data_IF_681849432558
#
_entry.id   IF_681849432558
#
_cell.length_a   1.000
_cell.length_b   1.000
_cell.length_c   1.000
_cell.angle_alpha   90.00
_cell.angle_beta   90.00
_cell.angle_gamma   90.00
#
_symmetry.space_group_name_H-M   'P 1'
#
loop_
_entity.id
_entity.type
_entity.pdbx_description
1 polymer ?
#
# COMPACT_ATOMS: atom_id res chain seq x y z
N UNK A 1 -8.96 -20.30 -10.96
CA UNK A 1 -8.55 -19.56 -9.89
C UNK A 1 -7.64 -20.77 -9.24
N UNK A 2 -7.01 -20.47 -8.48
CA UNK A 2 -6.06 -21.73 -7.68
C UNK A 2 -6.98 -21.78 -6.35
N UNK A 3 -6.57 -22.66 -5.82
CA UNK A 3 -7.34 -23.57 -4.30
C UNK A 3 -7.07 -21.96 -3.12
N UNK A 4 -5.54 -21.68 -2.92
CA UNK A 4 -5.25 -20.60 -2.35
C UNK A 4 -5.93 -19.32 -2.24
N UNK A 5 -5.80 -18.93 -3.62
CA UNK A 5 -7.23 -17.48 -3.80
C UNK A 5 -8.08 -17.54 -3.46
N UNK A 6 -8.86 -18.93 -3.75
CA UNK A 6 -10.32 -19.34 -3.40
C UNK A 6 -10.32 -18.80 -1.95
N UNK A 7 -9.51 -19.53 -0.87
CA UNK A 7 -9.41 -19.30 0.42
C UNK A 7 -9.83 -18.24 0.32
N UNK A 8 -8.90 -17.53 0.07
CA UNK A 8 -8.04 -15.61 0.83
C UNK A 8 -9.32 -14.81 0.66
N UNK A 9 -10.33 -15.16 -1.32
CA UNK A 9 -11.54 -14.43 -1.24
C UNK A 9 -12.60 -14.93 0.07
N UNK A 10 -12.74 -16.52 -0.01
CA UNK A 10 -13.88 -17.00 1.14
C UNK A 10 -13.44 -16.43 2.37
N UNK A 11 -11.94 -16.66 3.06
CA UNK A 11 -11.99 -15.40 4.19
C UNK A 11 -12.37 -14.11 4.13
N UNK A 12 -11.79 -13.50 3.30
CA UNK A 12 -12.18 -12.00 3.24
C UNK A 12 -13.84 -11.84 3.17
N UNK A 13 -14.58 -12.30 2.47
CA UNK A 13 -15.87 -12.08 2.84
C UNK A 13 -16.69 -12.88 3.67
N UNK A 14 -16.21 -13.97 4.38
CA UNK A 14 -16.98 -14.76 5.39
C UNK A 14 -16.13 -13.53 6.60
N UNK A 15 -15.37 -13.53 7.11
CA UNK A 15 -14.78 -12.71 8.22
C UNK A 15 -14.79 -11.58 7.92
N UNK A 16 -14.78 -11.06 9.45
CA UNK A 16 -14.74 -9.62 9.54
C UNK A 16 -12.85 -8.99 9.28
N UNK A 17 -11.85 -9.81 8.39
CA UNK A 17 -10.46 -9.44 8.58
C UNK A 17 -10.05 -8.05 8.60
N UNK A 18 -10.83 -7.16 7.63
CA UNK A 18 -10.81 -5.78 7.69
C UNK A 18 -10.53 -5.22 9.07
N UNK A 19 -12.06 -5.93 10.16
CA UNK A 19 -11.65 -5.00 11.24
C UNK A 19 -10.68 -5.67 12.46
N UNK A 20 -10.34 -6.89 11.94
CA UNK A 20 -8.67 -7.27 12.88
C UNK A 20 -7.80 -6.65 12.70
N UNK A 21 -7.78 -6.48 11.03
CA UNK A 21 -6.95 -6.02 10.85
C UNK A 21 -6.40 -4.39 11.08
N UNK A 22 -7.67 -3.92 10.96
CA UNK A 22 -7.64 -2.30 11.38
C UNK A 22 -7.60 -2.54 13.20
N UNK A 23 -7.81 -2.92 13.93
CA UNK A 23 -7.39 -3.37 15.27
C UNK A 23 -5.85 -3.87 15.65
N UNK A 24 -5.22 -4.51 15.31
CA UNK A 24 -3.61 -4.77 15.09
C UNK A 24 -3.12 -3.54 14.63
N UNK A 25 -3.44 -2.78 13.71
CA UNK A 25 -2.96 -1.62 13.35
C UNK A 25 -3.36 -0.95 14.22
N UNK A 26 -4.21 -0.73 14.73
CA UNK A 26 -4.18 0.24 15.95
C UNK A 26 -3.15 0.06 17.02
N UNK A 27 -3.36 -1.43 18.12
CA UNK A 27 -2.74 -1.69 18.49
C UNK A 27 -0.78 -1.99 18.50
N UNK A 28 -0.62 -1.76 17.39
CA UNK A 28 0.37 -1.74 17.02
C UNK A 28 1.19 -0.41 16.94
N UNK A 29 0.65 0.51 16.57
CA UNK A 29 0.56 2.51 16.36
C UNK A 29 1.16 2.39 18.20
N UNK A 30 0.01 2.24 19.15
CA UNK A 30 -0.02 2.21 20.66
C UNK A 30 1.24 1.88 20.97
N UNK A 31 1.31 0.29 21.13
CA UNK A 31 2.99 0.09 21.47
C UNK A 31 3.97 1.12 21.10
N UNK A 32 4.01 0.91 19.83
CA UNK A 32 5.40 2.11 19.24
C UNK A 32 5.36 3.59 19.83
N UNK A 33 4.21 4.04 20.33
CA UNK A 33 4.27 5.92 20.57
C UNK A 33 4.62 5.17 22.13
N UNK A 34 4.13 3.96 23.25
CA UNK A 34 4.76 3.95 24.46
C UNK A 34 6.05 3.11 24.59
N UNK A 35 6.25 2.66 23.85
CA UNK A 35 7.49 2.10 23.88
C UNK A 35 8.41 2.90 23.52
N UNK A 36 9.52 2.78 24.45
CA UNK A 36 11.02 3.07 24.42
C UNK A 36 12.02 2.26 23.52
N UNK A 37 11.50 1.92 22.21
CA UNK A 37 12.16 0.67 21.59
C UNK A 37 13.59 1.33 20.92
N UNK A 38 14.43 0.44 20.76
CA UNK A 38 15.52 0.89 20.11
C UNK A 38 15.02 1.07 18.37
N UNK A 39 15.62 1.99 17.56
CA UNK A 39 15.28 3.00 16.21
C UNK A 39 15.03 1.56 15.25
N UNK A 40 15.85 0.20 15.49
CA UNK A 40 15.75 -0.44 14.15
C UNK A 40 14.13 -1.23 14.22
N UNK A 41 14.15 -1.28 15.69
CA UNK A 41 12.76 -2.00 15.89
C UNK A 41 11.18 -0.94 15.33
N UNK A 42 11.48 0.20 15.72
CA UNK A 42 10.59 0.99 15.46
C UNK A 42 10.36 1.08 13.64
N UNK A 43 11.43 1.04 12.97
CA UNK A 43 11.43 1.26 12.02
C UNK A 43 11.04 -0.49 11.08
N UNK A 44 11.33 -1.44 11.78
CA UNK A 44 10.28 -2.73 11.68
C UNK A 44 9.38 -3.02 11.57
N UNK A 45 8.47 -1.71 13.23
CA UNK A 45 7.13 -2.00 13.36
C UNK A 45 6.33 -0.84 12.18
N UNK A 46 7.46 0.37 11.99
CA UNK A 46 6.68 0.86 10.67
C UNK A 46 6.33 0.11 9.53
N UNK A 47 7.78 -0.71 9.14
CA UNK A 47 7.08 -1.43 7.91
C UNK A 47 5.97 -2.35 7.91
N UNK A 48 5.72 -3.27 9.05
CA UNK A 48 4.79 -3.97 9.08
C UNK A 48 3.20 -3.67 9.42
N UNK A 49 3.38 -1.84 9.94
CA UNK A 49 2.27 -1.34 9.67
C UNK A 49 1.28 -0.55 8.27
N UNK A 50 3.05 -0.38 7.54
CA UNK A 50 2.38 -0.04 6.50
C UNK A 50 2.08 -1.28 5.35
N UNK A 51 2.08 -2.46 5.74
CA UNK A 51 1.79 -3.55 4.66
C UNK A 51 0.73 -4.32 5.59
N UNK A 52 0.41 -3.74 6.93
CA UNK A 52 -1.32 -3.90 7.28
C UNK A 52 -2.43 -3.10 6.24
N UNK A 53 -2.05 -1.45 6.40
CA UNK A 53 -2.40 -0.42 5.56
C UNK A 53 -3.00 -1.22 4.21
N UNK A 54 -2.05 -1.62 3.61
CA UNK A 54 -2.23 -1.98 2.11
C UNK A 54 -3.12 -3.61 2.04
N UNK A 55 -2.83 -4.26 2.93
CA UNK A 55 -3.71 -5.83 3.17
C UNK A 55 -4.99 -4.92 3.41
N UNK A 56 -5.51 -4.06 4.26
CA UNK A 56 -6.59 -3.76 4.22
C UNK A 56 -7.30 -3.29 3.25
N UNK A 57 -6.60 -2.46 2.20
CA UNK A 57 -7.19 -2.25 1.04
C UNK A 57 -7.49 -3.38 -0.19
N UNK A 58 -6.39 -4.29 0.25
CA UNK A 58 -6.87 -5.68 -0.61
C UNK A 58 -7.83 -6.50 -0.33
N UNK A 59 -7.97 -6.59 1.25
CA UNK A 59 -9.15 -7.43 1.47
C UNK A 59 -10.79 -6.27 1.15
N UNK A 60 -10.86 -4.81 1.55
CA UNK A 60 -11.63 -3.89 0.93
C UNK A 60 -11.76 -3.97 -0.26
N UNK A 61 -10.85 -3.97 -1.11
CA UNK A 61 -11.27 -4.98 -3.21
C UNK A 61 -11.63 -6.02 -3.29
N UNK A 62 -11.46 -6.98 -2.35
CA UNK A 62 -11.97 -8.35 -2.12
C UNK A 62 -13.41 -8.38 -2.26
N UNK A 63 -13.86 -7.46 -1.30
CA UNK A 63 -14.94 -7.91 -0.41
C UNK A 63 -15.86 -6.81 -1.61
N UNK A 64 -15.48 -6.03 -2.17
CA UNK A 64 -16.68 -5.33 -2.84
C UNK A 64 -16.10 -5.86 -4.20
N UNK A 65 -15.50 -6.95 -4.64
CA UNK A 65 -15.55 -7.57 -6.14
C UNK A 65 -16.37 -8.52 -6.05
N UNK A 66 -17.07 -9.43 -7.03
CA UNK A 66 -17.63 -10.40 -7.43
C UNK A 66 -16.92 -11.75 -7.63
N UNK A 67 -17.08 -12.65 -7.36
CA UNK A 67 -16.66 -13.81 -7.34
C UNK A 67 -16.85 -14.35 -8.68
N UNK A 68 -17.57 -13.79 -9.86
CA UNK A 68 -17.27 -14.11 -11.11
C UNK A 68 -16.38 -13.24 -12.11
N UNK A 69 -15.69 -12.18 -11.19
CA UNK A 69 -15.01 -11.59 -12.07
C UNK A 69 -13.54 -12.04 -11.60
N UNK A 70 -13.37 -12.93 -10.23
CA UNK A 70 -12.32 -13.77 -9.77
C UNK A 70 -11.77 -14.77 -10.54
N UNK A 71 -13.30 -15.48 -11.10
CA UNK A 71 -13.06 -16.33 -11.71
C UNK A 71 -12.41 -16.51 -13.07
N UNK A 72 -12.77 -15.68 -13.89
CA UNK A 72 -12.34 -15.00 -15.71
C UNK A 72 -11.25 -14.21 -15.42
N UNK A 73 -10.55 -13.87 -14.19
CA UNK A 73 -9.83 -13.30 -14.44
C UNK A 73 -8.18 -13.62 -13.53
N UNK A 74 -7.63 -13.27 -13.95
CA UNK A 74 -5.53 -13.55 -12.94
C UNK A 74 -6.11 -12.78 -11.29
N UNK A 75 -6.00 -13.45 -10.46
CA UNK A 75 -6.43 -12.89 -9.16
C UNK A 75 -5.50 -11.38 -8.73
N UNK A 76 -4.55 -11.14 -9.48
CA UNK A 76 -4.00 -10.27 -9.08
C UNK A 76 -3.99 -8.82 -10.01
N UNK A 77 -4.68 -9.50 -11.26
CA UNK A 77 -5.11 -8.56 -12.19
C UNK A 77 -6.35 -7.78 -11.63
N UNK A 78 -7.20 -8.31 -11.19
CA UNK A 78 -8.61 -7.64 -10.48
C UNK A 78 -8.17 -6.89 -9.19
N UNK A 79 -6.54 -7.37 -8.23
CA UNK A 79 -6.35 -6.78 -6.82
C UNK A 79 -5.79 -5.09 -7.74
N UNK A 80 -4.63 -5.39 -8.57
CA UNK A 80 -4.08 -3.74 -9.83
C UNK A 80 -5.02 -3.10 -10.10
N UNK A 81 -6.46 -3.41 -10.58
CA UNK A 81 -7.11 -2.95 -11.20
C UNK A 81 -7.66 -1.79 -10.49
N UNK A 82 -7.54 -1.81 -9.04
CA UNK A 82 -8.14 -0.67 -7.99
C UNK A 82 -7.08 0.25 -8.29
N UNK A 83 -7.56 1.36 -8.68
CA UNK A 83 -6.39 2.75 -8.57
C UNK A 83 -5.90 2.66 -6.62
N UNK A 84 -7.12 2.50 -6.16
CA UNK A 84 -6.92 3.21 -4.70
C UNK A 84 -5.46 2.06 -4.44
N UNK A 85 -5.63 0.98 -4.85
CA UNK A 85 -4.50 -0.18 -4.60
C UNK A 85 -3.40 0.11 -4.93
N UNK A 86 -3.20 0.62 -6.30
CA UNK A 86 -2.17 0.62 -6.96
C UNK A 86 -1.74 1.86 -6.43
N UNK A 87 -2.55 2.75 -6.39
CA UNK A 87 -1.86 4.35 -5.45
C UNK A 87 -0.88 4.32 -4.10
N UNK A 88 -1.68 3.29 -2.84
CA UNK A 88 -0.49 3.46 -2.22
C UNK A 88 0.33 2.31 -2.10
N UNK A 89 0.48 1.00 -2.68
CA UNK A 89 1.14 0.84 -3.44
C UNK A 89 2.65 1.25 -3.65
N UNK A 90 2.39 2.31 -4.75
CA UNK A 90 3.48 2.75 -5.27
C UNK A 90 4.08 4.34 -4.47
N UNK A 91 2.77 4.96 -3.14
CA UNK A 91 3.77 5.86 -2.81
C UNK A 91 3.98 5.20 -1.45
N UNK A 92 4.03 4.11 -1.39
CA UNK A 92 4.46 4.00 -0.39
C UNK A 92 6.12 3.31 -0.49
N UNK A 93 6.19 2.60 -2.20
CA UNK A 93 7.56 1.66 -2.42
C UNK A 93 7.21 3.36 -2.68
N UNK A 94 7.39 4.53 -3.35
CA UNK A 94 8.45 5.51 -3.33
C UNK A 94 8.77 6.21 -1.92
N UNK A 95 8.18 6.16 -1.19
CA UNK A 95 8.75 6.79 0.19
C UNK A 95 9.66 5.86 0.76
N UNK A 96 9.94 4.63 0.74
CA UNK A 96 10.80 3.34 0.72
C UNK A 96 12.25 4.08 -0.09
N UNK A 97 12.19 3.75 -1.16
CA UNK A 97 13.05 4.33 -2.24
C UNK A 97 13.94 5.55 -1.83
N UNK A 98 12.99 6.92 -1.41
CA UNK A 98 13.72 7.76 -1.30
C UNK A 98 14.22 7.89 0.71
N UNK A 99 13.44 7.07 1.41
CA UNK A 99 14.22 7.01 2.57
C UNK A 99 15.31 6.21 2.31
N UNK A 100 15.90 5.03 1.20
CA UNK A 100 16.70 4.40 0.94
C UNK A 100 18.10 5.79 0.29
N UNK A 101 17.95 6.81 -0.16
CA UNK A 101 19.07 7.49 -0.78
C UNK A 101 19.71 8.48 0.55
N UNK A 102 21.01 7.93 0.33
CA UNK A 102 21.72 8.95 1.50
C UNK A 102 21.93 10.44 1.68
N UNK A 103 20.99 11.24 2.59
CA UNK A 103 21.08 12.59 2.95
C UNK A 103 22.68 12.56 3.15
N UNK A 104 23.23 12.75 1.75
CA UNK A 104 24.79 13.74 2.13
C UNK A 104 24.16 15.18 1.02
N UNK A 105 23.25 15.48 1.18
CA UNK A 105 22.87 16.65 0.16
C UNK A 105 22.60 17.61 1.53
N UNK A 106 23.51 18.56 1.73
CA UNK A 106 23.48 19.83 2.71
C UNK A 106 22.71 20.83 2.34
N UNK A 107 21.58 21.03 2.52
CA UNK A 107 20.26 21.86 2.25
C UNK A 107 20.49 23.41 2.91
N UNK A 108 21.25 24.22 1.71
CA UNK A 108 21.25 25.82 2.11
C UNK A 108 19.57 25.99 1.91
N UNK A 109 19.55 27.66 3.40
CA UNK A 109 17.80 28.18 2.73
C UNK A 109 17.28 28.30 1.37
N UNK A 110 17.45 28.20 0.52
CA UNK A 110 17.36 28.21 -0.84
C UNK A 110 16.67 27.00 -1.37
N UNK A 111 17.76 26.18 -1.06
CA UNK A 111 17.04 24.71 -1.60
C UNK A 111 16.26 24.12 -0.76
N UNK A 112 15.36 24.86 0.26
CA UNK A 112 14.56 23.91 0.67
C UNK A 112 13.38 23.95 -0.13
N UNK A 113 13.31 24.94 -0.58
CA UNK A 113 12.04 25.47 -1.44
C UNK A 113 11.96 24.10 -3.19
N UNK A 114 12.87 24.07 -3.51
CA UNK A 114 13.22 23.31 -4.80
C UNK A 114 12.88 21.89 -4.23
N UNK A 115 13.63 21.67 -3.01
CA UNK A 115 13.52 20.59 -2.83
C UNK A 115 12.29 19.95 -2.65
N UNK A 116 10.82 21.08 -2.01
CA UNK A 116 9.59 20.76 -1.65
C UNK A 116 8.68 21.03 -2.76
N UNK A 117 9.36 21.19 -3.82
CA UNK A 117 8.78 21.27 -5.13
C UNK A 117 9.20 20.06 -6.29
N UNK A 118 10.44 19.79 -6.15
CA UNK A 118 11.00 18.49 -6.46
C UNK A 118 9.77 16.81 -6.03
N UNK A 119 10.11 17.14 -4.71
CA UNK A 119 9.17 16.09 -3.36
C UNK A 119 7.57 16.25 -4.32
N UNK A 120 6.95 16.95 -4.13
CA UNK A 120 5.84 17.07 -4.55
C UNK A 120 5.56 16.60 -6.39
N UNK A 121 6.72 17.22 -6.57
CA UNK A 121 6.31 16.69 -8.35
C UNK A 121 6.65 14.81 -8.85
N UNK A 122 7.86 14.19 -7.85
CA UNK A 122 8.14 12.97 -7.50
C UNK A 122 6.73 12.62 -7.00
N UNK A 123 5.96 13.16 -6.10
CA UNK A 123 4.48 12.39 -5.51
C UNK A 123 3.48 12.72 -6.84
N UNK A 124 3.32 13.59 -7.61
CA UNK A 124 2.29 13.45 -8.45
C UNK A 124 2.53 12.80 -9.73
N UNK A 125 3.94 12.53 -10.26
CA UNK A 125 4.73 11.56 -11.17
C UNK A 125 4.12 10.34 -9.97
N UNK A 126 4.24 9.60 -9.70
CA UNK A 126 3.62 8.33 -8.56
C UNK A 126 2.33 8.28 -8.46
N UNK A 127 1.46 9.18 -8.09
CA UNK A 127 0.20 9.05 -8.59
C UNK A 127 -0.36 9.22 -9.80
N UNK A 128 0.05 9.95 -11.04
CA UNK A 128 -0.37 9.53 -12.44
C UNK A 128 0.18 8.32 -12.70
N UNK A 129 1.24 7.86 -12.22
CA UNK A 129 1.88 6.59 -12.74
C UNK A 129 1.04 5.37 -12.07
N UNK A 130 0.60 5.39 -10.86
CA UNK A 130 -0.71 4.52 -10.46
C UNK A 130 -1.35 4.25 -11.02
N UNK A 131 -2.07 5.43 -11.17
CA UNK A 131 -3.57 5.60 -11.81
C UNK A 131 -2.86 4.93 -13.62
N UNK A 132 -2.19 5.11 -14.24
CA UNK A 132 -1.84 4.44 -15.66
C UNK A 132 -1.75 2.73 -15.42
N UNK A 133 -1.10 2.18 -14.24
CA UNK A 133 -1.01 0.83 -13.61
C UNK A 133 -2.14 0.39 -13.28
N UNK A 134 -3.19 1.11 -12.90
CA UNK A 134 -4.45 0.65 -12.69
C UNK A 134 -5.09 0.76 -13.64
N UNK A 135 -5.40 1.50 -14.42
CA UNK A 135 -5.90 1.46 -15.51
C UNK A 135 -5.23 0.21 -16.97
N UNK A 136 -4.14 0.00 -17.05
CA UNK A 136 -3.62 -1.10 -17.55
C UNK A 136 -4.05 -2.41 -17.03
N UNK A 137 -4.14 -2.69 -15.96
CA UNK A 137 -4.15 -4.20 -15.14
C UNK A 137 -6.37 -4.22 -15.55
N UNK A 138 -6.80 -2.65 -15.66
CA UNK A 138 -7.91 -2.87 -15.62
C UNK A 138 -8.62 -3.17 -17.28
N UNK A 139 -7.54 -2.76 -18.34
CA UNK A 139 -8.05 -3.17 -19.36
C UNK A 139 -7.32 -4.72 -19.81
N UNK A 140 -7.01 -5.84 -18.95
CA UNK A 140 -6.61 -6.68 -18.94
C UNK A 140 -7.46 -7.56 -18.59
N UNK A 141 -8.56 -7.08 -18.10
CA UNK A 141 -9.71 -7.58 -17.22
C UNK A 141 -10.67 -8.14 -18.46
N UNK A 142 -11.27 -9.34 -18.49
CA UNK A 142 -12.40 -10.39 -19.43
C UNK A 142 -13.83 -10.09 -18.25
#
# INVERSE_FOLDING_TARGET
>A
MKDFEKRIIELCKTTNVEKILTITGIVLAIITLLGTFPRIINVLIALVVLAIIIIIRIVRKIKKTDIETFSKNNFWYVIFSDSNVSEEICFITTMLLFYSIPRKIKITTGSLFWDIIVALVIVAIVFFMSGNIAKFFKSKLK
#
